data_IF_654404368370
#
_entry.id   IF_654404368370
#
_cell.length_a   1.000
_cell.length_b   1.000
_cell.length_c   1.000
_cell.angle_alpha   90.00
_cell.angle_beta   90.00
_cell.angle_gamma   90.00
#
_symmetry.space_group_name_H-M   'P 1'
#
loop_
_entity.id
_entity.type
_entity.pdbx_description
1 polymer ?
#
# COMPACT_ATOMS: atom_id res chain seq x y z
N UNK A 1 -6.09 19.60 -24.90
CA UNK A 1 -7.73 19.90 -24.46
C UNK A 1 -8.12 18.39 -23.63
N UNK A 2 -7.92 18.38 -22.57
CA UNK A 2 -8.83 17.75 -21.60
C UNK A 2 -10.03 18.23 -21.02
N UNK A 3 -10.84 17.55 -21.70
CA UNK A 3 -12.00 17.56 -21.20
C UNK A 3 -12.78 17.29 -19.84
N UNK A 4 -12.75 18.37 -18.71
CA UNK A 4 -13.82 18.10 -17.54
C UNK A 4 -15.07 17.87 -17.80
N UNK A 5 -15.52 16.43 -17.61
CA UNK A 5 -16.96 15.94 -17.63
C UNK A 5 -17.23 16.35 -16.38
N UNK A 6 -17.92 17.31 -16.19
CA UNK A 6 -18.52 17.88 -14.88
C UNK A 6 -20.02 16.79 -14.71
N UNK A 7 -19.80 15.78 -13.73
CA UNK A 7 -21.27 15.56 -13.84
C UNK A 7 -21.13 13.78 -14.08
N UNK A 8 -20.61 13.06 -13.12
CA UNK A 8 -21.20 11.55 -12.66
C UNK A 8 -20.39 10.89 -11.76
N UNK A 9 -20.36 10.46 -10.58
CA UNK A 9 -19.78 9.21 -9.92
C UNK A 9 -18.72 9.18 -9.23
N UNK A 10 -18.00 10.31 -9.18
CA UNK A 10 -16.72 9.92 -8.64
C UNK A 10 -17.14 9.89 -6.81
N UNK A 11 -16.79 8.98 -6.20
CA UNK A 11 -16.63 8.57 -5.03
C UNK A 11 -15.27 7.91 -4.62
N UNK A 12 -14.90 8.96 -3.09
CA UNK A 12 -13.97 8.06 -2.17
C UNK A 12 -14.79 7.11 -1.29
N UNK A 13 -14.05 6.23 -1.32
CA UNK A 13 -14.18 5.12 -0.17
C UNK A 13 -13.94 5.57 1.16
N UNK A 14 -14.66 4.95 2.13
CA UNK A 14 -14.02 5.52 3.54
C UNK A 14 -12.55 5.56 3.73
N UNK A 15 -11.77 6.11 4.61
CA UNK A 15 -12.64 7.38 5.81
C UNK A 15 -13.17 8.67 4.64
N UNK A 16 -12.44 8.79 3.39
CA UNK A 16 -12.62 9.76 2.51
C UNK A 16 -13.87 9.93 1.95
N UNK A 17 -14.61 9.63 2.28
CA UNK A 17 -16.04 9.83 1.91
C UNK A 17 -16.62 10.69 3.53
N UNK A 18 -15.69 11.05 4.34
CA UNK A 18 -16.69 11.95 5.40
C UNK A 18 -16.69 13.34 5.17
N UNK A 19 -17.30 14.17 4.76
CA UNK A 19 -17.21 15.29 4.30
C UNK A 19 -17.41 16.28 5.67
N UNK A 20 -17.30 15.82 6.96
CA UNK A 20 -17.26 16.77 7.97
C UNK A 20 -15.49 16.87 8.01
N UNK A 21 -14.99 15.04 8.12
CA UNK A 21 -13.72 15.36 8.34
C UNK A 21 -12.97 16.13 7.11
N UNK A 22 -13.16 15.92 5.75
CA UNK A 22 -12.36 16.76 4.84
C UNK A 22 -12.60 18.07 4.97
N UNK A 23 -13.80 18.61 5.53
CA UNK A 23 -14.03 19.91 6.17
C UNK A 23 -13.31 20.67 6.80
N UNK A 24 -12.89 20.20 7.59
CA UNK A 24 -11.98 20.69 8.64
C UNK A 24 -10.43 20.27 8.45
N UNK A 25 -9.95 19.18 7.81
CA UNK A 25 -8.79 18.91 6.79
C UNK A 25 -8.39 19.88 5.84
N UNK A 26 -9.87 20.36 4.62
CA UNK A 26 -9.56 21.27 3.79
C UNK A 26 -9.12 22.80 3.96
N UNK A 27 -8.69 23.23 4.85
CA UNK A 27 -7.96 24.72 4.64
C UNK A 27 -6.78 25.10 4.45
N UNK A 28 -6.89 26.66 4.26
CA UNK A 28 -5.65 27.25 3.40
C UNK A 28 -4.51 26.60 4.40
N UNK A 29 -4.48 26.95 5.96
CA UNK A 29 -3.33 26.46 6.61
C UNK A 29 -2.72 25.34 6.18
N UNK A 30 -3.65 23.87 6.24
CA UNK A 30 -3.90 22.44 6.24
C UNK A 30 -2.65 22.37 4.83
N UNK A 31 -3.49 23.20 3.94
CA UNK A 31 -3.05 22.84 2.45
C UNK A 31 -1.32 24.05 2.25
N UNK A 32 -0.72 24.76 3.25
CA UNK A 32 0.02 25.61 3.04
C UNK A 32 1.20 24.26 4.47
N UNK A 33 0.91 23.57 5.44
CA UNK A 33 2.03 22.93 5.69
C UNK A 33 1.66 21.43 4.58
N UNK A 34 0.95 21.07 4.14
CA UNK A 34 0.87 19.86 3.66
C UNK A 34 2.00 20.09 2.57
N UNK A 35 1.60 21.28 1.61
CA UNK A 35 1.86 21.26 -0.31
C UNK A 35 3.86 21.63 0.24
N UNK A 36 3.41 22.43 0.75
CA UNK A 36 5.53 24.27 0.86
C UNK A 36 5.74 23.09 1.96
N UNK A 37 7.54 23.44 1.35
CA UNK A 37 8.59 22.99 1.77
C UNK A 37 8.57 23.35 3.39
N UNK A 38 7.98 24.46 3.72
CA UNK A 38 7.97 24.96 5.07
C UNK A 38 7.78 24.42 5.86
N UNK A 39 6.38 23.58 5.74
CA UNK A 39 5.93 22.64 6.08
C UNK A 39 6.68 20.70 6.45
N UNK A 40 7.56 20.54 5.54
CA UNK A 40 7.90 19.43 5.50
C UNK A 40 8.80 19.00 6.83
N UNK A 41 9.36 19.54 7.83
CA UNK A 41 9.52 19.21 9.25
C UNK A 41 8.74 18.96 10.19
N UNK A 42 7.51 19.52 10.28
CA UNK A 42 6.46 19.20 10.84
C UNK A 42 5.76 18.01 10.29
N UNK A 43 5.26 17.92 8.95
CA UNK A 43 4.91 16.41 8.50
C UNK A 43 6.11 15.18 8.95
N UNK A 44 7.46 15.47 8.88
CA UNK A 44 8.13 14.37 8.67
C UNK A 44 8.38 14.11 10.37
N UNK A 45 7.69 14.68 11.33
CA UNK A 45 7.76 14.39 12.99
C UNK A 45 6.41 13.94 13.38
N UNK A 46 5.59 13.89 12.24
CA UNK A 46 3.97 13.50 12.94
C UNK A 46 3.98 12.63 12.10
N UNK A 47 4.71 12.09 10.84
CA UNK A 47 4.92 10.97 10.36
C UNK A 47 5.99 9.96 11.11
N UNK A 48 6.35 10.23 11.75
CA UNK A 48 6.91 9.31 12.81
C UNK A 48 6.63 9.28 14.27
N UNK A 49 5.35 10.42 14.55
CA UNK A 49 4.86 10.53 15.97
C UNK A 49 3.25 9.03 16.45
N UNK A 50 3.63 8.71 17.19
CA UNK A 50 3.22 7.18 18.05
C UNK A 50 1.69 7.46 17.75
N UNK A 51 0.91 8.81 17.88
CA UNK A 51 -0.26 9.68 17.74
C UNK A 51 -0.90 8.97 16.36
N UNK A 52 -0.30 8.21 15.43
CA UNK A 52 -1.29 7.70 14.53
C UNK A 52 -1.49 5.99 14.76
N UNK A 53 -1.04 5.98 15.41
CA UNK A 53 -1.02 4.13 16.08
C UNK A 53 -2.59 4.60 16.99
N UNK A 54 -2.72 5.55 17.48
CA UNK A 54 -3.89 5.48 19.08
C UNK A 54 -5.39 5.32 18.14
N UNK A 55 -6.02 4.44 18.60
CA UNK A 55 -7.61 4.48 18.11
C UNK A 55 -8.32 5.31 17.97
N UNK A 56 -8.05 6.95 18.95
CA UNK A 56 -8.81 7.74 19.58
C UNK A 56 -7.51 8.87 19.74
N UNK A 57 -7.43 9.27 18.64
CA UNK A 57 -6.17 10.18 18.52
C UNK A 57 -6.32 11.31 18.94
N UNK A 58 -7.55 11.79 18.32
CA UNK A 58 -8.37 13.03 18.27
C UNK A 58 -8.94 13.72 20.04
N UNK A 59 -8.59 12.84 21.18
CA UNK A 59 -9.03 13.06 22.32
C UNK A 59 -7.55 13.59 22.76
N UNK A 60 -6.66 13.28 22.43
CA UNK A 60 -5.42 13.40 23.35
C UNK A 60 -4.14 14.40 22.30
N UNK A 61 -4.81 14.43 20.85
CA UNK A 61 -3.62 15.41 19.96
C UNK A 61 -4.20 16.50 20.02
N UNK A 62 -3.02 18.05 19.95
CA UNK A 62 -3.92 19.14 20.38
C UNK A 62 -5.33 19.23 18.74
N UNK A 63 -5.99 20.51 19.19
CA UNK A 63 -7.25 20.39 18.36
C UNK A 63 -6.60 20.53 16.88
N UNK A 64 -4.98 21.39 16.70
CA UNK A 64 -4.26 22.55 15.75
C UNK A 64 -4.18 21.14 14.62
N UNK A 65 -3.63 19.63 15.26
CA UNK A 65 -3.01 19.08 14.41
C UNK A 65 -3.96 17.56 14.08
N UNK A 66 -5.22 17.78 14.68
CA UNK A 66 -6.21 16.48 14.95
C UNK A 66 -6.58 16.37 13.34
N UNK A 67 -6.80 17.19 12.40
CA UNK A 67 -7.42 16.87 11.10
C UNK A 67 -6.26 16.10 10.66
N UNK A 68 -4.87 16.70 10.48
CA UNK A 68 -3.97 16.06 10.25
C UNK A 68 -3.49 14.93 10.36
N UNK A 69 -3.60 14.41 11.86
CA UNK A 69 -3.22 13.25 12.48
C UNK A 69 -4.30 12.46 11.68
N UNK A 70 -5.56 12.86 11.51
CA UNK A 70 -6.42 12.07 11.29
C UNK A 70 -6.10 11.59 9.70
N UNK A 71 -5.58 12.72 8.72
CA UNK A 71 -5.56 12.54 7.60
C UNK A 71 -4.41 11.16 7.55
N UNK A 72 -3.26 11.33 8.30
CA UNK A 72 -2.05 10.61 8.13
C UNK A 72 -2.54 8.80 8.54
N UNK A 73 -3.46 9.27 9.56
CA UNK A 73 -4.00 7.73 9.89
C UNK A 73 -4.94 6.82 8.71
N UNK A 74 -5.71 7.56 8.27
CA UNK A 74 -6.19 7.12 7.05
C UNK A 74 -6.20 7.04 5.85
N UNK A 75 -4.24 7.21 5.49
CA UNK A 75 -3.14 6.85 4.97
C UNK A 75 -2.90 6.05 5.66
N UNK A 76 -3.36 5.06 6.65
CA UNK A 76 -2.24 4.22 6.76
C UNK A 76 -1.14 4.13 7.81
N UNK A 77 -0.35 5.41 7.98
CA UNK A 77 0.99 5.56 8.17
C UNK A 77 1.86 5.07 9.59
N UNK A 78 0.48 4.17 10.46
CA UNK A 78 0.88 3.29 11.27
C UNK A 78 1.62 1.89 11.15
N UNK A 79 0.91 1.85 10.02
CA UNK A 79 1.77 0.61 9.47
C UNK A 79 3.00 0.66 8.74
N UNK A 80 2.84 2.14 7.71
CA UNK A 80 4.24 2.34 7.48
C UNK A 80 5.31 2.70 8.38
N UNK A 81 4.94 2.96 9.84
CA UNK A 81 6.15 3.10 10.62
C UNK A 81 6.26 1.66 11.13
N UNK A 82 5.46 0.84 11.41
CA UNK A 82 5.78 -0.12 11.55
C UNK A 82 6.42 -0.77 10.81
N UNK A 83 6.65 -0.84 9.39
CA UNK A 83 7.92 -1.40 8.76
C UNK A 83 8.96 -0.45 8.66
N UNK A 84 8.73 0.72 8.77
CA UNK A 84 10.13 1.56 9.52
C UNK A 84 11.00 1.22 10.49
N UNK A 85 10.51 1.08 11.75
CA UNK A 85 10.65 0.68 12.90
C UNK A 85 10.71 -1.19 12.62
N UNK A 86 10.42 -1.84 12.40
CA UNK A 86 10.48 -3.29 12.85
C UNK A 86 12.19 -3.39 11.44
N UNK A 87 12.38 -2.58 10.65
CA UNK A 87 13.04 -3.06 9.80
C UNK A 87 14.54 -3.87 9.89
N UNK A 88 14.48 -4.70 8.95
CA UNK A 88 15.16 -5.71 8.83
C UNK A 88 16.61 -5.02 8.64
N UNK A 89 18.16 -4.81 8.96
CA UNK A 89 18.98 -4.44 8.86
C UNK A 89 19.44 -3.73 7.44
N UNK A 90 19.69 -4.87 6.68
CA UNK A 90 19.38 -4.33 4.62
C UNK A 90 18.81 -3.52 3.99
N UNK A 91 17.85 -3.01 4.39
CA UNK A 91 16.16 -2.52 3.68
C UNK A 91 16.13 -0.81 4.15
N UNK A 92 16.53 -0.09 3.34
CA UNK A 92 16.47 1.45 3.63
C UNK A 92 15.25 1.77 2.69
N UNK A 93 14.20 2.55 3.11
CA UNK A 93 13.29 3.01 2.91
C UNK A 93 13.39 4.86 3.13
N UNK A 94 12.27 5.66 2.10
CA UNK A 94 12.75 7.00 1.76
C UNK A 94 11.26 7.33 2.51
N UNK A 95 11.29 7.99 3.16
CA UNK A 95 10.16 9.00 3.79
C UNK A 95 9.41 9.56 2.73
N UNK A 96 10.39 9.97 1.79
CA UNK A 96 9.67 11.58 0.70
C UNK A 96 8.43 10.49 -0.21
N UNK A 97 8.38 9.19 -0.26
CA UNK A 97 7.03 8.87 -0.64
C UNK A 97 5.84 9.17 0.29
N UNK A 98 6.21 9.04 1.53
CA UNK A 98 4.97 9.49 2.69
C UNK A 98 4.49 10.81 1.95
N UNK A 99 5.19 11.52 1.88
CA UNK A 99 5.53 13.59 1.49
C UNK A 99 4.57 13.24 0.27
N UNK A 100 5.12 12.53 -1.06
CA UNK A 100 4.28 12.80 -2.20
C UNK A 100 2.96 12.50 -2.07
N UNK A 101 2.89 10.98 -1.24
CA UNK A 101 1.19 10.57 -1.41
C UNK A 101 0.32 11.52 -0.73
N UNK A 102 0.87 11.74 0.69
CA UNK A 102 0.01 12.39 1.35
C UNK A 102 -0.66 14.38 0.52
N UNK A 103 0.89 14.86 -0.16
CA UNK A 103 0.45 16.08 -0.88
C UNK A 103 -0.63 15.26 -1.86
N UNK A 104 -0.63 14.00 -2.74
CA UNK A 104 -1.61 14.37 -4.03
C UNK A 104 -2.90 13.57 -3.19
N UNK A 105 -2.66 12.75 -2.10
CA UNK A 105 -4.02 12.61 -1.81
C UNK A 105 -4.95 14.03 -1.10
N UNK A 106 -3.80 14.64 -0.49
CA UNK A 106 -5.08 15.99 0.14
C UNK A 106 -5.44 16.91 -1.01
N UNK A 107 -4.53 16.70 -2.45
CA UNK A 107 -4.48 17.59 -3.59
C UNK A 107 -6.37 17.10 -4.15
N UNK A 108 -6.24 15.62 -4.07
CA UNK A 108 -7.49 15.18 -4.56
C UNK A 108 -8.73 14.89 -3.46
N UNK A 109 -8.90 15.08 -2.12
CA UNK A 109 -9.83 15.25 -1.45
C UNK A 109 -10.31 16.47 -1.03
N UNK A 110 -9.33 17.45 -1.25
CA UNK A 110 -9.76 18.61 -1.07
C UNK A 110 -10.02 19.72 -2.50
N UNK A 111 -9.87 18.98 -3.49
CA UNK A 111 -10.69 19.64 -5.09
C UNK A 111 -9.33 19.91 -5.53
N UNK A 112 -8.04 20.48 -5.00
CA UNK A 112 -6.80 21.48 -5.59
C UNK A 112 -6.18 20.72 -6.47
N UNK A 113 -7.02 20.54 -7.73
CA UNK A 113 -5.92 19.72 -8.67
C UNK A 113 -4.92 20.31 -9.54
N UNK A 114 -5.01 21.68 -9.11
CA UNK A 114 -3.86 22.25 -9.76
C UNK A 114 -2.58 22.22 -8.81
N UNK A 115 -2.72 21.73 -7.96
CA UNK A 115 -1.30 21.09 -7.17
C UNK A 115 -0.52 19.96 -7.29
N UNK A 116 -1.88 19.06 -7.97
CA UNK A 116 -0.80 17.76 -8.66
C UNK A 116 -0.19 18.16 -9.71
N UNK A 117 -0.52 19.10 -10.78
CA UNK A 117 0.39 19.13 -11.88
C UNK A 117 1.73 20.17 -11.10
N UNK A 118 1.68 21.38 -10.35
CA UNK A 118 2.25 22.04 -10.12
C UNK A 118 3.44 21.09 -9.30
N UNK A 119 3.06 20.44 -8.55
CA UNK A 119 4.01 19.35 -7.67
C UNK A 119 4.38 18.25 -8.96
N UNK A 120 4.01 17.98 -9.89
CA UNK A 120 4.61 16.05 -10.24
C UNK A 120 3.95 15.19 -9.76
N UNK A 121 2.57 15.08 -9.22
CA UNK A 121 1.76 14.32 -8.14
C UNK A 121 1.25 13.20 -8.87
N UNK A 122 0.95 13.38 -10.40
CA UNK A 122 0.07 12.65 -11.25
C UNK A 122 0.17 10.94 -10.74
N UNK A 123 1.36 10.80 -10.72
CA UNK A 123 1.70 8.70 -10.48
C UNK A 123 1.25 8.65 -8.97
N UNK A 124 1.53 9.35 -8.11
CA UNK A 124 0.90 9.09 -6.59
C UNK A 124 -0.11 9.18 -6.56
N UNK A 125 -1.04 10.25 -7.38
CA UNK A 125 -2.48 10.27 -7.21
C UNK A 125 -3.06 9.40 -7.89
N UNK A 126 -2.66 8.86 -8.96
CA UNK A 126 -3.03 7.45 -9.27
C UNK A 126 -2.70 6.12 -8.02
N UNK A 127 -2.15 6.32 -7.24
CA UNK A 127 -1.81 5.47 -6.28
C UNK A 127 -3.05 5.05 -5.16
N UNK A 128 -3.01 6.54 -4.93
CA UNK A 128 -4.10 7.23 -4.29
C UNK A 128 -5.24 6.53 -4.59
N UNK A 129 -5.48 7.15 -6.17
CA UNK A 129 -7.31 6.27 -6.30
C UNK A 129 -7.15 4.97 -6.27
N UNK A 130 -6.29 4.44 -6.42
CA UNK A 130 -6.39 3.14 -6.69
C UNK A 130 -6.84 2.26 -5.37
N UNK A 131 -6.28 2.67 -4.16
CA UNK A 131 -6.84 2.63 -2.75
C UNK A 131 -8.17 3.19 -2.20
N UNK A 132 -8.76 4.19 -2.38
CA UNK A 132 -9.81 5.07 -2.56
C UNK A 132 -11.12 5.55 -3.22
N UNK A 133 -10.66 5.71 -4.60
CA UNK A 133 -11.28 5.70 -5.64
C UNK A 133 -12.37 4.31 -5.57
N UNK A 134 -13.98 4.57 -5.66
CA UNK A 134 -14.57 3.35 -5.12
C UNK A 134 -14.97 2.68 -6.52
N UNK A 135 -14.64 3.32 -7.48
CA UNK A 135 -14.94 2.30 -9.05
C UNK A 135 -13.41 2.50 -9.75
N UNK A 136 -12.26 2.13 -9.36
CA UNK A 136 -10.77 2.34 -9.80
C UNK A 136 -11.02 1.17 -10.91
N UNK A 137 -10.54 1.09 -11.93
CA UNK A 137 -10.09 0.32 -12.97
C UNK A 137 -8.94 -0.47 -12.56
N UNK A 138 -8.31 0.47 -12.55
CA UNK A 138 -6.83 -0.46 -11.91
C UNK A 138 -6.92 -1.32 -10.95
N UNK A 139 -7.54 -0.90 -9.66
CA UNK A 139 -7.57 -1.78 -8.58
C UNK A 139 -8.13 -3.02 -9.02
N UNK A 140 -9.32 -3.00 -9.92
CA UNK A 140 -10.84 -4.01 -10.22
C UNK A 140 -9.37 -5.23 -11.11
N UNK A 141 -8.42 -4.64 -12.25
CA UNK A 141 -7.16 -5.37 -12.40
C UNK A 141 -6.66 -6.45 -11.86
N UNK A 142 -5.92 -5.34 -11.15
CA UNK A 142 -5.02 -6.26 -9.78
C UNK A 142 -6.14 -7.66 -9.07
N UNK A 143 -7.41 -6.81 -8.66
CA UNK A 143 -7.91 -8.17 -7.99
C UNK A 143 -8.40 -9.25 -8.65
N UNK A 144 -8.59 -8.99 -10.10
CA UNK A 144 -8.57 -10.09 -10.99
C UNK A 144 -7.87 -10.98 -11.04
N UNK A 145 -6.40 -10.38 -11.42
CA UNK A 145 -5.07 -11.63 -11.42
C UNK A 145 -5.22 -12.07 -9.84
N UNK A 146 -5.19 -11.25 -9.13
CA UNK A 146 -5.08 -12.27 -7.59
C UNK A 146 -5.79 -13.42 -7.71
N UNK A 147 -7.47 -13.22 -7.86
CA UNK A 147 -8.61 -14.20 -8.26
C UNK A 147 -8.04 -15.44 -8.82
N UNK A 148 -7.56 -14.62 -9.94
CA UNK A 148 -7.49 -15.99 -11.19
C UNK A 148 -6.22 -17.07 -10.16
N UNK A 149 -5.29 -16.06 -9.87
CA UNK A 149 -4.23 -16.93 -9.45
C UNK A 149 -4.39 -17.84 -8.51
N UNK A 150 -5.46 -17.24 -7.39
CA UNK A 150 -5.94 -18.32 -6.39
C UNK A 150 -6.71 -19.21 -6.61
N UNK A 151 -7.53 -18.40 -7.50
CA UNK A 151 -8.55 -20.11 -8.14
C UNK A 151 -7.95 -20.83 -8.47
N UNK A 152 -7.11 -20.97 -9.52
CA UNK A 152 -6.02 -22.42 -9.82
C UNK A 152 -5.23 -23.21 -8.45
N UNK A 153 -5.22 -22.35 -7.56
CA UNK A 153 -4.20 -22.52 -6.31
C UNK A 153 -4.98 -23.41 -5.82
N UNK A 154 -6.00 -22.76 -5.25
CA UNK A 154 -7.20 -23.59 -4.54
C UNK A 154 -8.14 -24.40 -4.95
N UNK A 155 -8.42 -24.79 -6.66
CA UNK A 155 -9.31 -25.82 -7.25
C UNK A 155 -7.86 -26.75 -7.24
N UNK A 156 -7.00 -26.52 -7.17
CA UNK A 156 -5.98 -27.93 -7.00
C UNK A 156 -5.35 -28.32 -5.60
N UNK A 157 -5.53 -27.89 -4.89
CA UNK A 157 -5.41 -28.05 -3.56
C UNK A 157 -6.44 -28.71 -2.53
N UNK A 158 -7.42 -27.65 -2.83
CA UNK A 158 -9.13 -28.14 -2.38
C UNK A 158 -9.89 -29.23 -3.06
N UNK A 159 -10.49 -30.36 -2.44
CA UNK A 159 -11.46 -30.64 -3.53
C UNK A 159 -12.88 -30.22 -3.57
N UNK A 160 -13.23 -29.26 -2.52
CA UNK A 160 -14.57 -28.44 -2.66
C UNK A 160 -14.29 -27.13 -2.99
N UNK A 161 -15.73 -26.54 -3.59
CA UNK A 161 -15.60 -25.06 -4.26
C UNK A 161 -14.94 -24.33 -3.62
N UNK A 162 -14.19 -23.34 -3.95
CA UNK A 162 -13.60 -22.56 -2.93
C UNK A 162 -14.39 -21.18 -3.07
N UNK A 163 -15.89 -21.03 -3.08
CA UNK A 163 -17.24 -20.46 -3.03
C UNK A 163 -16.43 -19.06 -2.03
N UNK A 164 -16.87 -19.57 -0.50
CA UNK A 164 -16.40 -18.66 0.18
C UNK A 164 -15.30 -17.90 0.47
N UNK A 165 -14.36 -18.75 0.56
CA UNK A 165 -13.05 -17.82 -0.04
C UNK A 165 -12.90 -16.95 -0.97
N UNK A 166 -13.09 -17.17 -1.96
CA UNK A 166 -13.37 -16.11 -3.49
C UNK A 166 -14.69 -15.39 -2.89
N UNK A 167 -15.61 -15.17 -2.19
CA UNK A 167 -16.49 -14.27 -1.34
C UNK A 167 -15.42 -13.53 -0.82
N UNK A 168 -14.54 -13.88 0.41
CA UNK A 168 -14.02 -13.12 0.92
C UNK A 168 -12.82 -12.15 0.56
N UNK A 169 -12.30 -12.91 -0.69
CA UNK A 169 -11.25 -12.05 -1.66
C UNK A 169 -11.95 -11.22 -2.57
N UNK A 170 -13.30 -11.05 -3.01
CA UNK A 170 -13.92 -10.18 -3.52
C UNK A 170 -14.49 -8.75 -2.89
N UNK A 171 -14.54 -9.30 -1.37
CA UNK A 171 -14.97 -8.38 -0.19
C UNK A 171 -13.77 -7.52 0.02
N UNK A 172 -12.33 -8.01 0.24
CA UNK A 172 -11.35 -7.26 0.15
C UNK A 172 -11.15 -6.25 -0.85
N UNK A 173 -11.15 -6.88 -2.01
CA UNK A 173 -10.91 -6.60 -3.30
C UNK A 173 -12.36 -5.27 -3.62
N UNK A 174 -13.03 -4.96 -3.20
CA UNK A 174 -13.87 -3.87 -3.76
C UNK A 174 -13.76 -2.27 -2.85
N UNK A 175 -13.20 -2.96 -1.42
CA UNK A 175 -12.62 -1.36 -0.81
C UNK A 175 -13.92 -0.98 0.21
N UNK A 176 -14.26 -1.62 0.18
CA UNK A 176 -15.45 -1.48 1.30
C UNK A 176 -15.68 -2.10 2.60
N UNK A 177 -15.08 -3.23 2.86
CA UNK A 177 -14.46 -4.06 3.67
C UNK A 177 -13.62 -3.58 4.45
N UNK A 178 -13.78 -3.52 5.69
CA UNK A 178 -12.48 -2.90 6.65
C UNK A 178 -10.94 -3.53 6.57
N UNK A 179 -11.52 -4.83 5.88
CA UNK A 179 -10.10 -5.35 5.37
C UNK A 179 -9.98 -5.18 3.79
N UNK A 180 -9.20 -4.50 3.25
CA UNK A 180 -8.75 -4.27 2.22
C UNK A 180 -7.34 -5.03 1.99
N UNK A 181 -7.20 -5.97 0.32
CA UNK A 181 -6.69 -6.39 0.05
C UNK A 181 -4.65 -5.26 -0.49
N UNK A 182 -5.23 -4.01 -1.18
CA UNK A 182 -4.36 -3.07 -1.77
C UNK A 182 -4.37 -2.55 -0.46
N UNK A 183 -3.38 -1.95 -0.09
CA UNK A 183 -2.96 -1.37 1.17
C UNK A 183 -1.74 -0.37 1.31
N UNK A 184 -1.43 1.19 1.62
CA UNK A 184 -0.61 1.91 1.97
C UNK A 184 0.70 1.37 2.32
N UNK A 185 0.94 0.34 3.12
CA UNK A 185 2.02 -0.09 3.21
C UNK A 185 2.48 -1.16 2.06
N UNK A 186 1.66 -1.79 1.18
CA UNK A 186 2.24 -2.08 0.02
C UNK A 186 2.95 -1.57 -0.71
N UNK A 187 2.10 -0.44 -1.54
CA UNK A 187 3.07 0.70 -2.55
C UNK A 187 4.19 1.13 -1.43
N UNK A 188 4.16 1.54 -0.16
CA UNK A 188 5.41 1.98 0.67
C UNK A 188 6.25 0.62 0.50
N UNK A 189 5.88 -0.16 0.87
CA UNK A 189 7.61 -1.30 0.59
C UNK A 189 7.57 -1.49 -0.74
N UNK A 190 6.48 -1.14 -2.14
CA UNK A 190 6.87 -1.26 -3.25
C UNK A 190 8.24 -0.25 -4.02
N UNK A 191 7.56 0.59 -3.49
CA UNK A 191 8.25 1.99 -4.29
C UNK A 191 8.68 3.08 -3.13
N UNK A 192 9.28 3.07 -1.89
CA UNK A 192 10.05 3.69 -0.93
C UNK A 192 11.05 3.06 -0.81
N UNK A 193 12.00 1.69 -1.62
CA UNK A 193 13.38 1.38 -1.67
C UNK A 193 14.05 2.50 -2.50
N UNK A 194 15.39 2.73 -1.70
CA UNK A 194 15.82 3.70 -3.00
C UNK A 194 16.57 2.97 -3.89
N UNK A 195 16.68 1.82 -4.45
CA UNK A 195 16.88 1.20 -5.63
C UNK A 195 15.96 1.01 -6.76
N UNK A 196 14.37 1.04 -6.48
CA UNK A 196 13.01 0.91 -7.07
C UNK A 196 12.08 1.85 -6.71
N UNK A 197 12.48 2.89 -7.05
CA UNK A 197 11.11 3.84 -6.98
C UNK A 197 9.97 3.71 -7.44
N UNK A 198 8.99 4.43 -7.14
CA UNK A 198 8.02 4.83 -7.95
C UNK A 198 8.34 5.77 -9.78
N UNK A 199 9.44 6.39 -9.24
CA UNK A 199 9.63 6.96 -10.86
C UNK A 199 10.60 5.94 -11.90
N UNK A 200 11.08 5.05 -11.07
CA UNK A 200 12.18 4.27 -11.92
C UNK A 200 10.73 3.23 -12.82
N UNK A 201 9.81 2.79 -11.69
CA UNK A 201 8.94 1.83 -12.48
C UNK A 201 7.66 2.90 -13.31
N UNK A 202 7.53 4.10 -13.43
CA UNK A 202 7.02 4.95 -14.26
C UNK A 202 7.95 4.88 -15.65
N UNK A 203 9.22 4.66 -15.39
CA UNK A 203 9.84 5.50 -16.97
C UNK A 203 10.16 4.17 -17.31
N UNK A 204 10.58 2.55 -17.06
CA UNK A 204 11.22 1.89 -17.39
C UNK A 204 9.90 0.72 -17.30
N UNK A 205 9.42 0.77 -16.36
CA UNK A 205 8.36 -0.49 -16.24
C UNK A 205 6.53 0.02 -17.04
N UNK A 206 6.31 1.32 -16.70
CA UNK A 206 4.45 1.35 -16.93
C UNK A 206 4.16 1.19 -18.34
N UNK A 207 5.67 2.23 -19.02
CA UNK A 207 5.01 2.38 -20.32
C UNK A 207 5.10 1.01 -21.84
N UNK A 208 5.23 -0.17 -20.87
CA UNK A 208 5.32 -1.31 -21.25
C UNK A 208 3.71 -1.89 -21.07
N UNK A 209 3.06 -1.49 -20.56
CA UNK A 209 1.57 -1.87 -20.46
C UNK A 209 0.58 -0.61 -20.67
N UNK A 210 -0.41 -1.02 -20.70
CA UNK A 210 -1.48 -0.03 -21.16
C UNK A 210 -2.16 0.52 -20.07
N UNK A 211 -1.75 0.04 -18.71
CA UNK A 211 -2.15 0.69 -17.54
C UNK A 211 -1.74 0.36 -15.93
N UNK A 212 -1.72 1.35 -15.36
CA UNK A 212 -1.00 1.32 -13.60
C UNK A 212 -1.68 -0.42 -13.44
N UNK A 213 -2.73 -0.56 -13.04
CA UNK A 213 -2.97 -1.50 -12.81
C UNK A 213 -2.63 -2.92 -13.31
N UNK A 214 -2.27 -3.35 -14.73
CA UNK A 214 -2.15 -4.26 -15.50
C UNK A 214 -0.47 -3.97 -15.34
N UNK A 215 0.36 -3.04 -15.27
CA UNK A 215 2.14 -2.94 -14.48
C UNK A 215 2.00 -3.78 -13.46
N UNK A 216 1.58 -3.17 -12.39
CA UNK A 216 1.53 -3.96 -11.22
C UNK A 216 0.68 -5.37 -11.06
N UNK A 217 -0.31 -5.83 -11.59
CA UNK A 217 -0.32 -7.21 -11.70
C UNK A 217 0.89 -7.92 -12.47
N UNK A 218 0.98 -7.79 -13.20
CA UNK A 218 2.55 -8.33 -13.90
C UNK A 218 3.96 -8.23 -12.92
N UNK A 219 3.89 -7.28 -12.02
CA UNK A 219 4.92 -7.64 -11.18
C UNK A 219 5.01 -8.24 -9.84
N UNK A 220 6.12 -9.27 -10.18
CA UNK A 220 6.24 -10.28 -9.62
C UNK A 220 6.51 -9.83 -7.64
N UNK A 221 7.20 -8.85 -7.33
CA UNK A 221 7.70 -8.41 -6.11
C UNK A 221 6.07 -7.78 -5.57
N UNK A 222 5.75 -6.96 -6.32
CA UNK A 222 3.79 -6.36 -5.74
C UNK A 222 3.07 -7.45 -5.68
N UNK A 223 2.88 -8.19 -6.24
CA UNK A 223 1.97 -9.69 -6.05
C UNK A 223 2.55 -10.38 -5.38
N UNK A 224 3.49 -10.46 -4.70
CA UNK A 224 4.50 -11.62 -3.65
C UNK A 224 4.14 -10.78 -2.57
N UNK A 225 3.89 -9.26 -2.53
CA UNK A 225 3.43 -8.85 -1.29
C UNK A 225 2.06 -8.59 -0.84
N UNK A 226 0.84 -8.21 -2.20
CA UNK A 226 -0.19 -8.85 -1.52
C UNK A 226 -0.46 -10.34 -1.23
N UNK A 227 -0.01 -11.65 -1.87
CA UNK A 227 -0.30 -12.90 -1.56
C UNK A 227 0.23 -13.03 -0.42
N UNK A 228 1.63 -12.64 0.37
CA UNK A 228 2.09 -12.92 1.79
C UNK A 228 0.66 -11.97 2.84
N UNK A 229 0.16 -11.03 2.36
CA UNK A 229 -1.23 -10.37 3.15
C UNK A 229 -2.26 -11.16 3.16
N UNK A 230 -2.62 -12.31 1.78
CA UNK A 230 -3.63 -12.98 1.93
C UNK A 230 -3.29 -14.02 2.94
N UNK A 231 -1.91 -14.92 2.79
CA UNK A 231 -1.86 -16.02 3.83
C UNK A 231 -2.03 -15.89 5.07
N UNK A 232 -1.39 -14.23 5.35
CA UNK A 232 -2.04 -13.57 6.85
C UNK A 232 -2.78 -13.80 7.16
N UNK A 233 -4.01 -13.52 6.42
CA UNK A 233 -5.48 -13.11 6.63
C UNK A 233 -6.08 -14.63 6.54
N UNK A 234 -5.96 -15.45 6.03
CA UNK A 234 -6.45 -16.64 5.73
C UNK A 234 -5.96 -17.94 6.58
N UNK A 235 -5.04 -17.52 7.29
CA UNK A 235 -4.45 -18.38 8.29
C UNK A 235 -5.63 -18.65 9.66
N UNK A 236 -6.36 -18.22 9.41
CA UNK A 236 -7.24 -18.54 10.96
C UNK A 236 -8.31 -19.93 10.58
N UNK A 237 -8.76 -20.34 9.28
CA UNK A 237 -9.52 -21.40 9.27
C UNK A 237 -9.24 -22.49 8.55
N UNK A 238 -7.94 -23.37 8.50
CA UNK A 238 -7.29 -24.43 8.19
C UNK A 238 -5.09 -24.17 7.48
N UNK A 239 -5.27 -25.35 8.87
CA UNK A 239 -3.59 -25.29 8.73
C UNK A 239 -3.04 -26.19 7.60
N UNK A 240 -3.75 -27.01 6.48
CA UNK A 240 -3.66 -27.25 6.13
C UNK A 240 -3.45 -26.76 4.72
N UNK A 241 -4.26 -25.42 4.41
CA UNK A 241 -3.92 -24.64 3.13
C UNK A 241 -2.87 -23.83 3.85
N UNK A 242 -2.74 -23.53 4.91
CA UNK A 242 -1.63 -22.74 5.61
C UNK A 242 0.04 -23.00 4.97
N UNK A 243 -0.04 -24.42 5.06
CA UNK A 243 0.61 -25.39 4.96
C UNK A 243 1.34 -25.21 3.23
N UNK A 244 0.13 -25.64 2.60
CA UNK A 244 -0.03 -25.95 1.12
C UNK A 244 0.76 -24.83 0.58
N UNK A 245 -0.27 -23.61 0.78
CA UNK A 245 0.12 -22.14 0.43
C UNK A 245 1.91 -21.61 0.60
N UNK A 246 2.13 -21.98 2.69
CA UNK A 246 3.74 -21.63 2.76
C UNK A 246 4.36 -22.17 1.78
N UNK A 247 4.16 -23.23 1.24
CA UNK A 247 4.94 -24.08 0.62
C UNK A 247 5.02 -23.87 -0.90
N UNK A 248 3.93 -23.53 -1.76
CA UNK A 248 4.39 -22.90 -3.01
C UNK A 248 4.80 -21.93 -2.97
N UNK A 249 4.42 -21.14 -2.30
CA UNK A 249 5.13 -19.50 -1.89
C UNK A 249 6.36 -19.99 -2.03
N UNK A 250 7.03 -20.73 -0.97
CA UNK A 250 8.57 -21.37 -0.84
C UNK A 250 9.04 -21.49 -2.33
N UNK A 251 8.15 -22.47 -3.13
CA UNK A 251 8.88 -22.72 -4.20
C UNK A 251 8.52 -21.88 -4.80
N UNK A 252 8.10 -20.92 -5.27
CA UNK A 252 7.94 -19.59 -6.45
C UNK A 252 8.91 -18.74 -6.06
N UNK A 253 8.95 -18.53 -4.34
CA UNK A 253 9.95 -17.66 -4.01
C UNK A 253 11.67 -18.58 -3.88
N UNK A 254 11.59 -19.71 -4.92
CA UNK A 254 12.94 -20.34 -4.40
C UNK A 254 14.28 -20.35 -4.81
N UNK A 255 13.72 -18.98 -5.66
CA UNK A 255 15.28 -18.16 -5.84
C UNK A 255 15.62 -17.18 -4.69
N UNK A 256 15.13 -16.36 -3.91
CA UNK A 256 15.32 -15.63 -2.90
C UNK A 256 14.96 -16.51 -1.56
N UNK A 257 14.21 -17.19 -1.67
CA UNK A 257 14.42 -18.20 -0.42
C UNK A 257 16.22 -18.63 -0.49
N UNK A 258 16.64 -19.23 -1.83
CA UNK A 258 17.52 -19.98 -1.64
C UNK A 258 18.89 -19.25 -1.67
N UNK A 259 18.85 -17.55 -2.07
CA UNK A 259 20.02 -16.64 -1.45
C UNK A 259 19.80 -16.72 0.19
N UNK A 260 18.49 -16.53 0.93
CA UNK A 260 18.33 -16.51 2.32
C UNK A 260 18.84 -18.24 3.09
N UNK A 261 18.70 -19.06 2.53
CA UNK A 261 19.10 -20.19 2.54
C UNK A 261 20.72 -20.15 2.42
N UNK A 262 21.31 -19.74 1.28
CA UNK A 262 22.64 -18.84 1.25
C UNK A 262 23.42 -18.56 2.09
N UNK A 263 23.00 -17.30 2.44
CA UNK A 263 23.37 -16.49 3.59
C UNK A 263 23.50 -17.28 5.01
N UNK A 264 22.03 -17.76 5.11
CA UNK A 264 21.87 -18.85 6.60
C UNK A 264 23.17 -19.52 6.57
N UNK A 265 23.43 -20.36 5.48
CA UNK A 265 24.23 -21.41 5.41
C UNK A 265 25.90 -21.48 5.43
N UNK A 266 26.02 -19.99 4.59
CA UNK A 266 27.37 -19.51 5.02
C UNK A 266 27.56 -19.09 6.28
N UNK A 267 26.86 -18.28 7.21
CA UNK A 267 27.11 -17.86 8.16
C UNK A 267 27.23 -19.19 9.32
N UNK A 268 26.49 -20.27 9.38
CA UNK A 268 26.76 -21.24 9.60
C UNK A 268 28.10 -22.25 9.25
N UNK A 269 28.70 -22.22 8.14
CA UNK A 269 30.09 -22.67 7.30
C UNK A 269 30.98 -21.68 8.38
N UNK A 270 30.65 -20.23 8.65
CA UNK A 270 31.69 -19.63 9.42
C UNK A 270 31.78 -19.76 10.48
N UNK A 271 30.75 -20.35 11.05
CA UNK A 271 30.34 -20.88 12.62
C UNK A 271 31.46 -22.16 12.82
N UNK A 272 31.61 -23.16 11.86
CA UNK A 272 32.04 -24.53 11.77
C UNK A 272 33.15 -24.66 11.39
N UNK A 273 34.01 -23.28 10.59
CA UNK A 273 35.10 -22.80 10.32
C UNK A 273 36.15 -22.30 11.63
N UNK A 274 35.93 -22.21 12.62
CA UNK A 274 36.24 -21.74 14.07
C UNK A 274 36.88 -22.54 14.86
N UNK A 275 36.63 -23.95 14.58
CA UNK A 275 37.49 -24.66 15.23
C UNK A 275 38.52 -25.29 14.69
N UNK A 276 39.52 -24.32 14.36
CA UNK A 276 41.18 -24.94 14.32
C UNK A 276 42.02 -24.20 14.77
#
# INVERSE_FOLDING_TARGET
MIYYSSDNNFKWLSPFNNRNKLATLCTHDNRQLIMHHSGASLLYRLFRHDALCWRESERYVSPRHTALVWFMQALQYCEVNHILNWQKSEIHYNRTFQILIARAAFALVCHQTNDINLYGLIKYADLFRMLFEDNNTDRSIICQQIQKTNKGLLQRCLTDKPGDKLLFLNKMCSGHSMVRLIKMKTFFQRFARNCHTLHDFTINILPKYSSFGEALSNDIYFMNLLSNYLISTMNSDSRLLEIVSKTRFHLQLFSIIAVKLRYKLDETKMLAFDFK
#
